data_IF_957579654582
#
_entry.id   IF_957579654582
#
_cell.length_a   1.000
_cell.length_b   1.000
_cell.length_c   1.000
_cell.angle_alpha   90.00
_cell.angle_beta   90.00
_cell.angle_gamma   90.00
#
_symmetry.space_group_name_H-M   'P 1'
#
loop_
_entity.id
_entity.type
_entity.pdbx_description
1 polymer ?
#
# COMPACT_ATOMS: atom_id res chain seq x y z
N UNK A 1 -36.31 19.78 -18.49
CA UNK A 1 -35.57 18.63 -19.14
C UNK A 1 -34.46 17.85 -17.76
N UNK A 2 -34.81 17.07 -16.80
CA UNK A 2 -33.24 16.34 -16.13
C UNK A 2 -32.43 15.95 -16.72
N UNK A 3 -31.20 16.45 -16.70
CA UNK A 3 -30.01 16.31 -17.46
C UNK A 3 -29.38 15.33 -16.29
N UNK A 4 -29.15 14.12 -16.80
CA UNK A 4 -28.00 13.01 -15.93
C UNK A 4 -26.65 13.42 -15.18
N UNK A 5 -26.15 13.50 -14.30
CA UNK A 5 -25.00 13.49 -14.03
C UNK A 5 -24.51 11.86 -14.21
N UNK A 6 -23.65 11.86 -14.72
CA UNK A 6 -23.16 10.49 -15.05
C UNK A 6 -21.31 10.46 -14.51
N UNK A 7 -20.90 9.22 -13.72
CA UNK A 7 -19.79 8.58 -13.44
C UNK A 7 -18.68 9.28 -14.61
N UNK A 8 -17.96 10.30 -15.04
CA UNK A 8 -16.73 10.59 -15.58
C UNK A 8 -16.02 9.65 -16.16
N UNK A 9 -14.68 9.77 -17.40
CA UNK A 9 -13.91 8.94 -17.46
C UNK A 9 -13.04 8.99 -16.50
N UNK A 10 -12.76 8.59 -15.30
CA UNK A 10 -11.91 8.08 -14.66
C UNK A 10 -10.24 7.72 -15.18
N UNK A 11 -9.68 7.36 -16.22
CA UNK A 11 -8.65 7.29 -16.72
C UNK A 11 -8.56 5.60 -17.27
N UNK A 12 -7.68 5.44 -18.19
CA UNK A 12 -7.77 4.12 -18.90
C UNK A 12 -7.64 2.94 -18.05
N UNK A 13 -6.99 3.00 -16.91
CA UNK A 13 -7.23 2.12 -15.52
C UNK A 13 -8.10 2.13 -14.58
N UNK A 14 -9.07 2.80 -14.52
CA UNK A 14 -10.11 2.92 -13.58
C UNK A 14 -11.54 2.48 -13.98
N UNK A 15 -11.79 1.57 -13.45
CA UNK A 15 -13.36 0.77 -14.16
C UNK A 15 -14.59 0.82 -12.74
N UNK A 16 -14.06 1.38 -11.47
CA UNK A 16 -15.06 1.87 -11.01
C UNK A 16 -14.72 3.10 -9.61
N UNK A 17 -15.37 4.07 -9.06
CA UNK A 17 -15.55 5.11 -7.85
C UNK A 17 -16.30 4.80 -6.92
N UNK A 18 -16.01 5.74 -5.86
CA UNK A 18 -16.95 5.68 -4.93
C UNK A 18 -17.23 6.86 -4.58
N UNK A 19 -18.76 7.51 -4.22
CA UNK A 19 -19.07 8.68 -3.91
C UNK A 19 -18.26 8.86 -2.44
N UNK A 20 -16.96 10.22 -2.63
CA UNK A 20 -16.73 10.56 -1.22
C UNK A 20 -17.85 11.50 -0.84
N UNK A 21 -17.43 12.65 -0.82
CA UNK A 21 -18.15 14.10 -0.13
C UNK A 21 -19.54 14.65 -1.58
N UNK A 22 -20.97 14.75 -1.35
CA UNK A 22 -21.50 15.70 -2.30
C UNK A 22 -21.51 16.68 -1.36
N UNK A 23 -20.77 17.75 -2.28
CA UNK A 23 -20.62 19.22 -1.92
C UNK A 23 -21.93 20.05 -2.13
N UNK A 24 -22.97 19.43 -3.03
CA UNK A 24 -24.42 20.18 -3.19
C UNK A 24 -25.74 18.80 -2.38
N UNK A 25 -26.46 19.56 -2.05
CA UNK A 25 -27.59 18.77 -1.51
C UNK A 25 -28.76 18.98 -2.59
N UNK A 26 -29.83 18.37 -2.17
CA UNK A 26 -30.85 18.15 -3.17
C UNK A 26 -31.87 19.44 -2.74
N UNK A 27 -32.04 19.75 -4.02
CA UNK A 27 -33.04 21.03 -3.56
C UNK A 27 -31.78 22.06 -3.92
N UNK A 28 -30.38 21.95 -4.12
CA UNK A 28 -29.65 23.43 -4.26
C UNK A 28 -29.30 23.48 -5.47
N UNK A 29 -29.14 24.95 -5.77
CA UNK A 29 -28.88 25.56 -6.95
C UNK A 29 -27.69 25.32 -7.35
N UNK A 30 -27.45 24.56 -8.74
CA UNK A 30 -25.72 24.70 -8.75
C UNK A 30 -25.80 25.14 -10.46
N UNK A 31 -24.44 25.90 -10.68
CA UNK A 31 -23.47 26.22 -11.65
C UNK A 31 -23.28 25.55 -12.73
N UNK A 32 -23.33 25.61 -14.05
CA UNK A 32 -22.41 24.71 -15.18
C UNK A 32 -20.84 25.08 -14.84
N UNK A 33 -20.26 23.71 -14.51
CA UNK A 33 -18.83 23.59 -14.31
C UNK A 33 -18.83 24.13 -12.78
N UNK A 34 -19.30 23.96 -11.63
CA UNK A 34 -19.39 24.51 -10.63
C UNK A 34 -19.04 22.66 -9.53
N UNK A 35 -18.04 22.28 -9.18
CA UNK A 35 -17.84 20.95 -8.16
C UNK A 35 -19.36 20.64 -7.36
N UNK A 36 -19.83 19.30 -7.58
CA UNK A 36 -20.82 18.76 -7.66
C UNK A 36 -20.46 17.68 -6.03
N UNK A 37 -19.46 16.93 -6.95
CA UNK A 37 -19.30 15.31 -5.79
C UNK A 37 -18.00 14.95 -6.15
N UNK A 38 -17.28 14.92 -5.12
CA UNK A 38 -15.67 14.12 -4.99
C UNK A 38 -15.77 12.72 -5.10
N UNK A 39 -15.38 11.85 -5.58
CA UNK A 39 -15.32 10.12 -6.43
C UNK A 39 -14.17 10.27 -5.41
N UNK A 40 -13.79 9.14 -5.13
CA UNK A 40 -12.49 8.60 -4.37
C UNK A 40 -12.45 7.34 -5.18
N UNK A 41 -11.12 7.06 -5.35
CA UNK A 41 -10.98 6.04 -6.43
C UNK A 41 -9.50 5.07 -5.26
N UNK A 42 -9.15 4.43 -5.93
CA UNK A 42 -8.21 3.44 -5.62
C UNK A 42 -6.59 4.10 -4.86
N UNK A 43 -6.61 5.51 -6.01
CA UNK A 43 -5.31 5.85 -6.34
C UNK A 43 -5.69 7.46 -6.04
N UNK A 44 -6.40 8.09 -6.45
CA UNK A 44 -6.83 9.49 -6.60
C UNK A 44 -7.81 9.84 -6.22
N UNK A 45 -8.57 10.95 -5.68
CA UNK A 45 -9.65 11.75 -5.28
C UNK A 45 -9.98 12.72 -6.59
N UNK A 46 -11.24 12.72 -7.27
CA UNK A 46 -11.71 13.52 -8.32
C UNK A 46 -12.84 13.89 -8.66
N UNK A 47 -12.74 15.22 -8.64
CA UNK A 47 -14.11 16.08 -8.57
C UNK A 47 -14.99 16.12 -9.71
N UNK A 48 -16.33 15.79 -9.23
CA UNK A 48 -17.27 16.30 -10.70
C UNK A 48 -17.64 17.23 -11.16
N UNK A 49 -17.23 17.99 -12.01
CA UNK A 49 -18.24 19.11 -12.02
C UNK A 49 -19.67 19.10 -12.63
N UNK A 50 -20.30 20.35 -12.55
CA UNK A 50 -21.71 20.34 -12.74
C UNK A 50 -21.70 20.44 -14.65
N UNK A 51 -22.20 19.45 -15.01
CA UNK A 51 -22.56 19.56 -16.44
C UNK A 51 -23.34 20.79 -17.77
N UNK A 52 -24.69 21.47 -16.41
CA UNK A 52 -25.84 22.46 -16.61
C UNK A 52 -25.64 23.54 -15.20
N UNK A 53 -26.29 24.36 -15.71
CA UNK A 53 -27.33 25.46 -14.53
C UNK A 53 -28.53 25.09 -14.06
N UNK A 54 -28.83 24.62 -12.82
CA UNK A 54 -30.04 24.11 -12.42
C UNK A 54 -29.87 24.12 -11.05
N UNK A 55 -31.01 22.88 -11.03
CA UNK A 55 -31.07 22.32 -9.28
C UNK A 55 -31.38 21.03 -9.16
N UNK A 56 -30.43 20.76 -8.07
CA UNK A 56 -29.72 18.98 -7.92
C UNK A 56 -31.53 18.27 -7.80
N UNK A 57 -32.20 17.26 -8.55
CA UNK A 57 -33.59 17.44 -8.29
C UNK A 57 -33.10 15.82 -7.52
N UNK A 58 -32.65 15.02 -7.83
CA UNK A 58 -32.01 13.32 -7.02
C UNK A 58 -31.04 13.31 -6.74
N UNK A 59 -30.55 12.63 -5.70
CA UNK A 59 -28.67 11.92 -5.81
C UNK A 59 -29.61 10.39 -5.28
N UNK A 60 -28.74 9.73 -6.72
CA UNK A 60 -29.29 8.38 -6.92
C UNK A 60 -28.44 7.66 -6.10
N UNK A 61 -26.69 8.22 -6.08
CA UNK A 61 -25.90 7.03 -5.04
C UNK A 61 -25.10 7.90 -4.46
N UNK A 62 -25.16 7.72 -3.17
CA UNK A 62 -25.28 8.03 -1.26
C UNK A 62 -23.82 8.35 -1.11
N UNK A 63 -23.21 9.08 -0.25
CA UNK A 63 -21.74 8.85 -0.20
C UNK A 63 -21.29 7.67 0.71
N UNK A 64 -20.45 7.24 0.28
CA UNK A 64 -19.57 5.71 0.70
C UNK A 64 -20.22 5.15 -0.60
N UNK A 65 -21.12 4.98 -1.20
CA UNK A 65 -21.72 3.70 -2.58
C UNK A 65 -20.46 3.58 -4.03
N UNK A 66 -20.15 2.52 -4.51
CA UNK A 66 -19.58 2.13 -5.14
C UNK A 66 -20.23 2.24 -6.40
N UNK A 67 -19.80 3.02 -7.47
CA UNK A 67 -20.06 3.33 -9.11
C UNK A 67 -19.38 2.65 -9.98
N UNK A 68 -20.09 1.94 -10.73
CA UNK A 68 -19.15 1.89 -12.40
C UNK A 68 -19.04 2.93 -12.90
N UNK A 69 -18.17 3.16 -14.10
CA UNK A 69 -18.39 3.88 -15.33
C UNK A 69 -19.15 4.61 -15.81
N UNK A 70 -19.76 5.27 -16.04
CA UNK A 70 -21.27 5.68 -16.66
C UNK A 70 -22.32 5.79 -15.86
N UNK A 71 -21.94 5.40 -14.24
CA UNK A 71 -23.21 4.98 -13.46
C UNK A 71 -23.96 6.33 -13.33
N UNK A 72 -24.95 6.34 -13.26
CA UNK A 72 -25.62 7.88 -12.67
C UNK A 72 -25.88 8.20 -11.45
N UNK A 73 -25.56 9.11 -10.86
CA UNK A 73 -24.92 9.82 -9.63
C UNK A 73 -25.56 10.63 -9.30
N UNK A 74 -26.69 11.24 -9.73
CA UNK A 74 -28.22 11.73 -9.79
C UNK A 74 -28.58 12.78 -10.84
N UNK A 75 -29.36 13.33 -10.84
CA UNK A 75 -30.10 14.59 -12.04
C UNK A 75 -30.25 15.71 -11.19
N UNK A 76 -30.29 16.53 -12.22
CA UNK A 76 -30.59 17.70 -12.56
C UNK A 76 -31.20 18.59 -13.41
N UNK A 77 -32.80 19.79 -12.87
CA UNK A 77 -33.46 20.11 -13.44
C UNK A 77 -32.81 21.31 -13.84
N UNK A 78 -33.49 21.68 -15.17
CA UNK A 78 -32.82 23.17 -16.14
C UNK A 78 -34.34 23.96 -16.05
N UNK A 79 -34.05 24.80 -15.12
CA UNK A 79 -35.11 26.15 -15.07
C UNK A 79 -36.23 25.66 -13.77
N UNK A 80 -36.64 26.85 -13.27
CA UNK A 80 -37.47 27.06 -12.52
C UNK A 80 -38.15 26.40 -10.99
N UNK A 81 -37.98 26.87 -9.83
CA UNK A 81 -38.67 26.64 -8.73
C UNK A 81 -40.66 26.14 -8.93
N UNK A 82 -40.45 24.94 -8.29
CA UNK A 82 -41.43 24.91 -7.58
C UNK A 82 -42.37 23.42 -8.18
N UNK A 83 -42.20 22.45 -7.33
CA UNK A 83 -43.61 21.96 -6.93
C UNK A 83 -43.26 20.19 -6.41
N UNK A 84 -43.62 20.13 -4.96
CA UNK A 84 -43.59 19.08 -4.37
C UNK A 84 -44.92 18.07 -4.98
N UNK A 85 -44.67 16.89 -4.96
CA UNK A 85 -45.72 15.57 -4.88
C UNK A 85 -44.95 14.89 -4.83
N UNK A 86 -44.80 13.47 -3.63
CA UNK A 86 -45.92 12.89 -3.10
C UNK A 86 -45.05 11.24 -3.36
N UNK A 87 -45.17 10.67 -1.80
CA UNK A 87 -44.44 9.00 -2.00
C UNK A 87 -45.62 8.47 -2.70
N UNK A 88 -45.25 6.81 -2.90
CA UNK A 88 -46.27 6.26 -2.54
C UNK A 88 -45.30 4.82 -1.49
N UNK A 89 -46.31 4.49 -0.34
CA UNK A 89 -45.96 3.48 0.78
C UNK A 89 -46.04 2.03 -0.18
N UNK A 90 -45.57 0.98 1.02
CA UNK A 90 -45.34 -0.22 0.27
C UNK A 90 -46.23 -1.56 0.95
N UNK A 91 -46.71 -2.59 0.31
CA UNK A 91 -47.04 -4.08 0.35
C UNK A 91 -47.49 -5.01 -0.31
N UNK A 92 -47.21 -6.26 0.17
CA UNK A 92 -46.52 -6.92 0.98
C UNK A 92 -46.47 -8.45 0.04
N UNK A 93 -45.48 -9.63 1.19
CA UNK A 93 -45.03 -10.61 1.11
C UNK A 93 -46.16 -11.85 0.19
N UNK A 94 -45.14 -12.82 -0.41
CA UNK A 94 -45.11 -13.94 -0.42
C UNK A 94 -44.02 -15.06 -0.90
N UNK A 95 -43.62 -15.57 -0.20
CA UNK A 95 -43.15 -16.83 -0.40
C UNK A 95 -43.95 -18.58 -1.03
N UNK A 96 -43.62 -18.86 -1.75
CA UNK A 96 -43.10 -20.43 -1.59
C UNK A 96 -41.63 -21.02 -2.04
N UNK A 97 -41.18 -21.85 -1.02
CA UNK A 97 -40.24 -23.06 -1.48
C UNK A 97 -40.32 -23.52 -3.02
N UNK A 98 -38.96 -24.36 -2.60
CA UNK A 98 -38.95 -25.26 -4.14
C UNK A 98 -37.71 -26.17 -3.38
N UNK A 99 -38.43 -27.64 -3.50
CA UNK A 99 -37.93 -28.96 -3.27
C UNK A 99 -36.68 -29.04 -2.76
N UNK A 100 -35.94 -29.69 -1.67
CA UNK A 100 -35.59 -30.61 -0.95
C UNK A 100 -35.00 -31.74 -2.05
N UNK A 101 -33.78 -32.40 -2.21
CA UNK A 101 -33.11 -33.55 -3.01
C UNK A 101 -33.14 -34.48 -2.66
N UNK A 102 -33.91 -35.76 -2.77
CA UNK A 102 -33.83 -36.75 -2.11
C UNK A 102 -32.23 -37.80 -1.88
N UNK A 103 -32.17 -38.45 -0.53
CA UNK A 103 -30.87 -38.60 -0.15
C UNK A 103 -30.49 -40.06 -1.24
N UNK A 104 -29.22 -40.05 -2.04
CA UNK A 104 -28.53 -41.13 -2.53
C UNK A 104 -28.45 -41.92 -1.80
N UNK A 105 -28.41 -43.85 -2.61
CA UNK A 105 -28.32 -44.59 -1.47
C UNK A 105 -26.58 -44.63 -1.23
N UNK A 106 -26.54 -45.15 -0.14
CA UNK A 106 -25.20 -45.83 0.43
C UNK A 106 -23.94 -45.89 -0.04
N UNK A 107 -23.29 -44.87 -0.58
CA UNK A 107 -22.11 -45.38 -1.57
C UNK A 107 -21.36 -46.36 -0.23
N UNK A 108 -20.26 -47.27 -0.70
CA UNK A 108 -19.12 -47.83 -0.30
C UNK A 108 -18.32 -46.96 0.31
N UNK A 109 -18.03 -46.54 1.86
CA UNK A 109 -16.70 -46.12 1.97
C UNK A 109 -15.39 -46.58 1.30
N UNK A 110 -14.77 -44.95 0.87
CA UNK A 110 -13.58 -45.09 0.27
C UNK A 110 -12.35 -46.59 0.61
N UNK A 111 -11.52 -47.34 -0.05
CA UNK A 111 -10.87 -47.83 0.90
C UNK A 111 -9.72 -47.48 1.46
N UNK A 112 -9.53 -47.95 2.16
CA UNK A 112 -8.64 -47.56 3.28
C UNK A 112 -7.31 -46.78 2.89
N UNK A 113 -6.08 -47.77 1.85
CA UNK A 113 -5.33 -47.09 1.33
C UNK A 113 -5.99 -45.59 0.19
N UNK A 114 -7.26 -45.58 -0.58
CA UNK A 114 -7.80 -44.68 -0.87
C UNK A 114 -7.99 -43.55 -0.44
N UNK A 115 -8.51 -43.54 1.23
CA UNK A 115 -8.79 -42.52 2.42
C UNK A 115 -7.55 -41.55 2.82
N UNK A 116 -6.39 -42.80 2.30
CA UNK A 116 -4.90 -42.03 3.29
C UNK A 116 -5.07 -41.10 2.32
N UNK A 117 -4.64 -41.41 1.07
CA UNK A 117 -4.29 -40.55 0.12
C UNK A 117 -4.94 -39.76 -0.23
N UNK A 118 -6.14 -39.46 -0.09
CA UNK A 118 -6.99 -38.37 -0.38
C UNK A 118 -6.76 -37.46 1.18
N UNK A 119 -6.75 -37.67 2.12
CA UNK A 119 -6.51 -37.16 3.11
C UNK A 119 -5.41 -36.16 3.50
N UNK A 120 -4.29 -37.13 2.58
CA UNK A 120 -2.89 -36.51 2.54
C UNK A 120 -2.84 -35.34 1.76
N UNK A 121 -3.28 -35.52 0.45
CA UNK A 121 -3.59 -34.58 -0.41
C UNK A 121 -4.92 -33.53 -0.31
N UNK A 122 -5.48 -33.53 0.57
CA UNK A 122 -6.58 -32.65 0.68
C UNK A 122 -7.85 -32.47 -0.73
N UNK A 123 -8.30 -34.05 -0.69
CA UNK A 123 -9.08 -34.34 -1.71
C UNK A 123 -9.95 -35.13 -1.07
N UNK A 124 -11.38 -34.48 -1.27
CA UNK A 124 -12.66 -34.75 -0.92
C UNK A 124 -13.10 -36.21 -1.52
N UNK A 125 -12.81 -37.52 -0.62
CA UNK A 125 -13.38 -38.72 -1.78
C UNK A 125 -14.99 -38.47 -1.85
N UNK A 126 -15.57 -37.78 -1.58
CA UNK A 126 -16.93 -37.71 -2.44
C UNK A 126 -16.80 -36.86 -3.78
N UNK A 127 -16.07 -36.59 -3.97
CA UNK A 127 -15.53 -35.62 -5.33
C UNK A 127 -14.65 -36.87 -6.16
N UNK A 128 -14.56 -37.78 -6.42
CA UNK A 128 -13.69 -38.44 -6.55
C UNK A 128 -14.18 -39.99 -7.49
N UNK A 129 -14.98 -39.80 -8.31
CA UNK A 129 -15.42 -40.91 -9.51
C UNK A 129 -14.80 -42.58 -8.70
N UNK A 130 -15.44 -43.45 -8.21
CA UNK A 130 -15.00 -44.65 -7.41
C UNK A 130 -14.83 -45.45 -8.40
N UNK A 131 -14.14 -46.33 -9.02
CA UNK A 131 -13.71 -47.15 -10.19
C UNK A 131 -14.42 -48.82 -9.27
N UNK A 132 -13.83 -48.60 -8.15
CA UNK A 132 -14.38 -50.01 -7.31
C UNK A 132 -15.56 -51.10 -7.16
N UNK A 133 -15.89 -51.69 -6.99
CA UNK A 133 -16.79 -52.56 -6.50
C UNK A 133 -18.22 -51.89 -5.92
N UNK A 134 -19.27 -51.66 -6.14
CA UNK A 134 -20.35 -50.79 -5.95
C UNK A 134 -20.10 -49.27 -5.70
N UNK A 135 -19.07 -48.74 -6.82
CA UNK A 135 -18.46 -47.25 -7.04
C UNK A 135 -17.59 -47.05 -5.55
N UNK A 136 -17.29 -47.79 -5.37
CA UNK A 136 -15.57 -47.42 -4.20
C UNK A 136 -14.66 -46.79 -4.62
N UNK A 137 -14.19 -45.78 -4.17
CA UNK A 137 -12.96 -44.75 -4.32
C UNK A 137 -11.74 -45.76 -3.80
N UNK A 138 -10.96 -45.97 -5.09
CA UNK A 138 -9.75 -46.96 -5.08
C UNK A 138 -8.84 -45.88 -5.18
N UNK A 139 -7.17 -46.45 -4.76
CA UNK A 139 -6.34 -45.61 -4.68
C UNK A 139 -5.85 -44.49 -5.78
N UNK A 140 -6.11 -45.70 -6.68
CA UNK A 140 -5.91 -45.23 -8.31
C UNK A 140 -6.97 -44.35 -8.84
N UNK A 141 -8.06 -43.75 -8.66
CA UNK A 141 -8.80 -42.66 -8.65
C UNK A 141 -8.39 -41.75 -8.08
N UNK A 142 -8.10 -41.59 -6.90
CA UNK A 142 -7.59 -40.31 -6.04
C UNK A 142 -6.31 -39.84 -6.67
N UNK A 143 -5.21 -40.79 -7.23
CA UNK A 143 -4.26 -40.09 -7.97
C UNK A 143 -4.49 -40.03 -9.02
N UNK A 144 -5.48 -40.28 -10.02
CA UNK A 144 -6.00 -39.92 -10.89
C UNK A 144 -6.68 -38.43 -10.89
N UNK A 145 -7.63 -38.20 -9.81
CA UNK A 145 -8.15 -36.71 -9.96
C UNK A 145 -7.28 -35.91 -9.08
N UNK A 146 -5.70 -35.89 -8.48
CA UNK A 146 -4.72 -35.66 -8.14
C UNK A 146 -4.10 -34.96 -9.79
N UNK A 147 -4.05 -35.81 -10.70
CA UNK A 147 -3.02 -35.46 -11.52
C UNK A 147 -4.02 -34.98 -12.88
N UNK A 148 -5.03 -34.66 -12.95
CA UNK A 148 -6.51 -33.96 -13.24
C UNK A 148 -6.49 -32.74 -13.02
N UNK A 149 -5.74 -32.32 -11.74
CA UNK A 149 -5.41 -31.07 -11.15
C UNK A 149 -6.90 -30.21 -10.20
N UNK A 150 -7.66 -31.39 -9.99
CA UNK A 150 -8.75 -31.01 -9.32
C UNK A 150 -9.00 -31.24 -7.82
N UNK A 151 -7.87 -29.69 -7.70
CA UNK A 151 -7.55 -29.27 -6.44
C UNK A 151 -8.80 -28.28 -5.68
N UNK A 152 -9.53 -28.90 -5.16
CA UNK A 152 -10.71 -28.20 -3.98
C UNK A 152 -10.19 -26.80 -4.00
N UNK A 153 -11.29 -25.93 -4.55
CA UNK A 153 -11.36 -23.95 -4.14
C UNK A 153 -10.68 -24.70 -2.42
N UNK A 154 -9.75 -23.43 -2.22
CA UNK A 154 -9.04 -23.75 -0.97
C UNK A 154 -10.29 -23.10 -0.03
N UNK A 155 -10.59 -23.99 1.52
CA UNK A 155 -11.57 -23.28 2.07
C UNK A 155 -11.27 -22.33 2.33
N UNK A 156 -12.63 -21.33 1.66
CA UNK A 156 -13.00 -19.75 1.82
C UNK A 156 -12.86 -19.81 3.32
N UNK A 157 -11.90 -18.85 4.35
CA UNK A 157 -12.46 -18.85 5.50
C UNK A 157 -13.56 -18.15 6.44
N UNK A 158 -14.29 -19.17 7.00
CA UNK A 158 -15.45 -19.16 7.63
C UNK A 158 -15.29 -17.16 8.23
N UNK A 159 -16.57 -16.41 7.93
CA UNK A 159 -16.75 -15.46 8.23
C UNK A 159 -16.41 -14.94 9.48
N UNK A 160 -15.32 -14.56 9.89
CA UNK A 160 -14.43 -13.76 11.64
C UNK A 160 -16.13 -13.58 12.09
N UNK A 161 -16.46 -14.02 13.18
CA UNK A 161 -17.80 -14.42 13.90
C UNK A 161 -17.58 -12.16 14.69
N UNK A 162 -19.37 -12.36 14.09
CA UNK A 162 -19.16 -10.58 14.78
C UNK A 162 -18.82 -10.19 16.07
N UNK A 163 -17.95 -9.37 15.94
CA UNK A 163 -16.97 -8.61 17.64
C UNK A 163 -18.04 -8.63 18.64
N UNK A 164 -18.48 -9.19 19.98
CA UNK A 164 -19.48 -9.13 20.62
C UNK A 164 -19.45 -7.58 21.02
N UNK A 165 -21.02 -7.41 20.89
CA UNK A 165 -21.37 -5.79 20.90
C UNK A 165 -20.61 -5.55 22.56
N UNK A 166 -19.66 -3.79 22.59
CA UNK A 166 -19.84 -3.39 23.47
C UNK A 166 -21.27 -3.47 24.52
N UNK A 167 -20.64 -3.13 25.97
CA UNK A 167 -21.98 -3.23 26.50
C UNK A 167 -23.06 -1.52 26.53
N UNK A 168 -23.96 -1.54 27.33
CA UNK A 168 -24.66 -0.29 26.95
C UNK A 168 -24.18 0.95 27.07
N UNK A 169 -23.31 0.80 28.19
CA UNK A 169 -22.96 1.72 28.88
C UNK A 169 -21.21 2.74 27.92
N UNK A 170 -20.43 1.39 27.14
CA UNK A 170 -19.79 1.60 26.23
C UNK A 170 -19.78 2.19 25.23
N UNK A 171 -21.13 1.60 24.72
CA UNK A 171 -21.48 2.02 23.16
C UNK A 171 -22.06 4.15 23.34
N UNK A 172 -21.89 4.57 24.22
CA UNK A 172 -22.30 5.75 24.15
C UNK A 172 -21.15 6.92 24.03
N UNK A 173 -19.84 5.90 24.44
CA UNK A 173 -18.86 6.27 24.39
C UNK A 173 -17.93 6.02 23.34
N UNK A 174 -18.58 5.31 21.77
CA UNK A 174 -17.63 4.18 21.23
C UNK A 174 -18.59 5.20 19.77
N UNK A 175 -17.01 5.58 19.30
CA UNK A 175 -17.48 5.98 17.45
C UNK A 175 -17.14 4.92 16.57
N UNK A 176 -18.10 5.22 15.71
CA UNK A 176 -17.41 4.24 14.74
C UNK A 176 -17.60 4.73 13.02
N UNK A 177 -16.58 5.08 12.99
CA UNK A 177 -16.19 5.68 11.65
C UNK A 177 -15.83 4.68 10.63
N UNK A 178 -16.52 4.52 9.62
CA UNK A 178 -16.22 3.57 7.95
C UNK A 178 -14.57 4.08 7.96
N UNK A 179 -14.21 2.94 7.41
CA UNK A 179 -12.61 3.35 6.82
C UNK A 179 -12.66 4.10 5.42
N UNK A 180 -12.53 4.90 5.30
CA UNK A 180 -12.24 5.49 3.30
C UNK A 180 -11.56 4.14 2.71
N UNK A 181 -11.99 4.21 1.32
CA UNK A 181 -11.26 2.99 0.55
C UNK A 181 -10.01 3.67 0.56
N UNK A 182 -9.32 4.19 0.16
CA UNK A 182 -7.60 4.83 0.44
C UNK A 182 -7.35 4.00 1.47
N UNK A 183 -7.40 4.44 2.79
CA UNK A 183 -7.00 3.56 4.03
C UNK A 183 -7.56 1.88 3.87
N UNK A 184 -8.29 1.35 3.27
CA UNK A 184 -8.41 0.18 3.19
C UNK A 184 -7.72 -0.61 1.96
N UNK A 185 -7.06 0.11 1.05
CA UNK A 185 -6.71 -0.22 0.31
C UNK A 185 -5.18 -0.44 0.75
N UNK A 186 -4.62 0.46 1.64
CA UNK A 186 -3.11 0.67 2.40
C UNK A 186 -3.15 -0.77 2.91
N UNK A 187 -4.20 -0.72 4.24
CA UNK A 187 -4.19 -1.99 5.13
C UNK A 187 -4.06 -3.44 4.54
N UNK A 188 -4.77 -3.72 3.65
CA UNK A 188 -4.44 -4.47 2.76
C UNK A 188 -2.95 -4.56 2.47
N UNK A 189 -2.34 -3.78 2.05
CA UNK A 189 -1.49 -3.21 0.78
C UNK A 189 -0.22 -4.28 2.78
N UNK A 190 0.04 -3.71 3.48
CA UNK A 190 0.70 -3.53 4.47
C UNK A 190 0.55 -4.97 5.15
N UNK A 191 -0.49 -5.23 5.11
CA UNK A 191 -1.19 -7.10 5.48
C UNK A 191 -0.13 -7.98 4.72
N UNK A 192 -0.21 -7.85 3.54
CA UNK A 192 -0.11 -9.09 2.45
C UNK A 192 1.20 -8.34 2.46
N UNK A 193 2.49 -7.53 2.72
CA UNK A 193 3.39 -7.46 2.83
C UNK A 193 4.21 -8.22 3.77
N UNK A 194 3.67 -7.91 5.26
CA UNK A 194 3.92 -8.48 6.09
C UNK A 194 3.44 -10.28 5.92
N UNK A 195 2.40 -10.61 5.21
CA UNK A 195 1.81 -12.04 5.56
C UNK A 195 2.84 -13.23 4.13
N UNK A 196 3.44 -12.02 3.18
CA UNK A 196 4.60 -12.70 1.94
C UNK A 196 5.98 -12.66 2.50
N UNK A 197 6.33 -11.75 2.67
CA UNK A 197 7.52 -11.37 3.21
C UNK A 197 8.40 -12.17 4.45
N UNK A 198 9.03 -13.12 4.49
CA UNK A 198 10.15 -13.44 6.25
C UNK A 198 10.96 -12.10 6.44
N UNK A 199 9.86 -11.00 6.87
CA UNK A 199 10.31 -9.57 6.74
C UNK A 199 11.36 -9.21 8.58
N UNK A 200 12.54 -9.35 8.70
CA UNK A 200 13.34 -9.42 9.46
C UNK A 200 13.89 -7.66 9.80
N UNK A 201 14.46 -7.46 10.67
CA UNK A 201 14.84 -5.75 10.37
C UNK A 201 16.13 -5.78 11.66
N UNK A 202 17.30 -5.11 10.94
CA UNK A 202 18.26 -4.96 11.59
C UNK A 202 18.58 -3.79 11.94
N UNK A 203 19.40 -3.07 13.00
CA UNK A 203 19.87 -1.82 13.33
C UNK A 203 21.09 -1.30 13.35
N UNK A 204 21.54 -0.56 13.22
CA UNK A 204 23.00 -0.04 13.54
C UNK A 204 22.47 1.63 14.28
N UNK A 205 23.44 1.97 14.87
CA UNK A 205 23.97 3.95 15.01
C UNK A 205 24.56 4.14 14.27
N UNK A 206 24.59 5.38 14.17
CA UNK A 206 25.77 6.50 12.69
C UNK A 206 25.88 7.30 13.57
N UNK A 207 27.27 8.17 14.21
CA UNK A 207 27.80 9.60 14.44
C UNK A 207 27.87 10.39 12.39
N UNK A 208 26.71 11.03 13.04
CA UNK A 208 26.48 12.24 12.36
C UNK A 208 27.48 13.19 11.99
N UNK A 209 27.94 13.14 12.86
CA UNK A 209 29.07 14.93 13.51
C UNK A 209 30.26 14.85 11.75
N UNK A 210 30.82 14.14 11.27
CA UNK A 210 30.97 14.46 9.92
C UNK A 210 30.15 14.79 8.92
N UNK A 211 29.25 14.44 8.46
CA UNK A 211 28.31 14.94 7.42
C UNK A 211 27.70 16.28 7.85
N UNK A 212 27.27 16.37 8.80
CA UNK A 212 26.45 18.01 10.11
C UNK A 212 28.08 19.28 9.88
N UNK A 213 29.18 18.54 10.14
CA UNK A 213 29.94 19.71 9.77
C UNK A 213 30.38 19.49 8.34
N UNK A 214 30.32 19.00 7.64
CA UNK A 214 31.23 19.21 5.85
C UNK A 214 29.05 20.48 5.42
N UNK A 215 27.72 19.89 5.90
CA UNK A 215 26.83 20.45 5.81
C UNK A 215 26.99 21.92 6.56
N UNK A 216 27.41 21.87 7.47
CA UNK A 216 27.77 23.63 7.72
C UNK A 216 28.38 24.50 7.23
N UNK A 217 29.45 23.55 6.69
CA UNK A 217 30.68 24.33 6.21
C UNK A 217 30.52 25.26 4.65
N UNK A 218 29.52 24.14 3.77
CA UNK A 218 29.59 24.34 2.65
C UNK A 218 28.03 24.19 2.11
N UNK A 219 26.85 24.75 3.03
CA UNK A 219 25.99 24.89 2.58
C UNK A 219 25.45 26.06 2.03
N UNK A 220 26.19 27.05 1.84
CA UNK A 220 25.38 28.18 1.84
C UNK A 220 26.30 28.74 0.31
N UNK A 221 27.47 28.16 0.06
CA UNK A 221 28.54 27.83 -1.19
C UNK A 221 27.50 26.89 -2.12
N UNK A 222 26.87 25.93 -1.42
CA UNK A 222 26.68 24.66 -2.51
C UNK A 222 24.80 25.02 -3.07
N UNK A 223 23.89 26.01 -1.97
CA UNK A 223 22.19 26.86 -2.30
C UNK A 223 23.28 27.69 -3.15
N UNK A 224 23.82 28.49 -3.37
CA UNK A 224 24.53 29.58 -4.33
C UNK A 224 24.95 28.99 -5.86
N UNK A 225 25.56 27.60 -5.48
CA UNK A 225 25.98 27.05 -6.91
C UNK A 225 25.15 26.67 -7.54
N UNK A 226 23.99 25.85 -7.06
CA UNK A 226 22.81 24.42 -7.39
C UNK A 226 21.46 24.82 -7.19
N UNK A 227 21.27 26.55 -6.79
CA UNK A 227 20.09 26.97 -6.41
C UNK A 227 18.88 25.73 -5.41
N UNK A 228 19.74 24.87 -4.78
CA UNK A 228 19.00 24.19 -3.67
C UNK A 228 19.62 23.69 -2.31
N UNK A 229 19.22 23.80 -1.31
CA UNK A 229 19.55 23.63 0.19
C UNK A 229 20.45 22.26 -0.23
N UNK A 230 21.64 22.27 1.08
CA UNK A 230 22.37 21.09 1.32
C UNK A 230 21.32 20.29 2.07
N UNK A 231 20.59 19.41 1.96
CA UNK A 231 20.16 18.21 2.81
C UNK A 231 20.62 17.18 3.30
N UNK A 232 20.38 16.40 4.05
CA UNK A 232 20.93 15.43 4.66
C UNK A 232 20.28 14.32 3.69
N UNK A 233 19.27 14.39 2.78
CA UNK A 233 19.11 13.13 2.39
C UNK A 233 19.83 12.75 0.59
N UNK A 234 20.59 13.88 0.18
CA UNK A 234 21.54 13.74 -0.58
C UNK A 234 22.53 12.44 -0.41
N UNK A 235 23.24 13.05 0.87
CA UNK A 235 24.12 11.78 1.78
C UNK A 235 23.68 10.55 1.48
N UNK A 236 22.50 10.35 2.30
CA UNK A 236 22.21 8.80 2.59
C UNK A 236 21.66 8.24 1.62
N UNK A 237 20.93 8.81 0.31
CA UNK A 237 20.97 8.22 -1.30
C UNK A 237 21.93 7.96 -1.85
N UNK A 238 23.00 8.76 -1.56
CA UNK A 238 24.40 8.09 -2.45
C UNK A 238 25.03 6.92 -1.44
N UNK A 239 24.79 7.23 -0.47
CA UNK A 239 25.47 6.10 0.46
C UNK A 239 24.87 4.76 0.74
N UNK A 240 23.36 4.92 0.32
CA UNK A 240 22.72 3.15 0.23
C UNK A 240 22.76 3.13 -1.30
N UNK A 241 22.45 4.23 -2.44
CA UNK A 241 22.97 3.69 -3.60
C UNK A 241 24.35 2.89 -3.94
N UNK A 242 25.35 3.47 -3.47
CA UNK A 242 26.26 2.65 -3.46
C UNK A 242 26.59 1.54 -2.20
N UNK A 243 26.17 1.23 -1.24
CA UNK A 243 26.11 0.15 -0.34
C UNK A 243 25.20 -0.96 -1.50
N UNK A 244 24.05 -0.70 -2.36
CA UNK A 244 23.27 -1.69 -3.02
C UNK A 244 23.93 -2.03 -4.43
N UNK A 245 24.79 -1.67 -4.49
CA UNK A 245 25.46 -1.49 -6.13
C UNK A 245 26.40 -2.78 -5.18
N UNK A 246 27.18 -2.36 -4.05
CA UNK A 246 28.13 -4.04 -3.58
C UNK A 246 26.85 -5.40 -2.94
N UNK A 247 25.86 -4.70 -3.39
CA UNK A 247 25.17 -5.57 -1.97
C UNK A 247 23.76 -5.85 -3.14
N UNK A 248 23.36 -6.86 -4.19
CA UNK A 248 22.56 -6.44 -4.83
C UNK A 248 21.42 -7.29 -4.48
N UNK A 249 21.66 -8.13 -3.82
CA UNK A 249 20.49 -9.07 -3.13
C UNK A 249 19.28 -8.20 -2.57
N UNK A 250 19.98 -6.89 -1.97
CA UNK A 250 19.17 -6.05 -0.99
C UNK A 250 18.16 -4.68 -2.34
N UNK A 251 19.11 -5.22 -3.35
CA UNK A 251 17.92 -4.33 -4.48
C UNK A 251 17.19 -4.85 -5.26
N UNK A 252 16.84 -5.94 -4.39
CA UNK A 252 15.70 -6.95 -5.72
C UNK A 252 14.28 -7.47 -5.46
N UNK A 253 13.97 -8.16 -5.82
CA UNK A 253 12.76 -8.89 -5.56
C UNK A 253 12.06 -9.95 -6.05
N UNK A 254 11.45 -10.68 -5.74
CA UNK A 254 10.66 -12.27 -5.77
C UNK A 254 9.78 -11.69 -6.60
N UNK A 255 9.43 -12.65 -7.74
CA UNK A 255 8.67 -12.79 -8.91
C UNK A 255 8.34 -14.20 -9.33
N UNK A 256 7.49 -14.72 -8.21
CA UNK A 256 6.62 -15.89 -8.75
C UNK A 256 8.18 -16.61 -8.23
N UNK A 257 8.56 -17.57 -8.32
CA UNK A 257 9.94 -18.64 -7.89
C UNK A 257 11.46 -17.89 -8.58
N UNK A 258 10.97 -16.52 -9.22
CA UNK A 258 12.29 -15.85 -9.97
C UNK A 258 12.54 -15.28 -9.11
N UNK A 259 14.01 -14.64 -9.37
CA UNK A 259 14.16 -13.22 -8.08
C UNK A 259 14.99 -12.13 -9.23
N UNK A 260 14.95 -11.26 -8.90
CA UNK A 260 14.81 -10.31 -10.00
C UNK A 260 15.58 -9.18 -9.49
N UNK A 261 16.87 -9.32 -9.48
CA UNK A 261 18.19 -8.15 -9.62
C UNK A 261 17.93 -6.81 -9.82
N UNK A 262 18.09 -5.62 -9.43
CA UNK A 262 17.70 -4.43 -10.00
C UNK A 262 19.47 -3.81 -10.15
N UNK A 263 19.59 -3.80 -11.40
CA UNK A 263 20.92 -3.33 -11.46
C UNK A 263 20.81 -1.77 -11.57
N UNK A 264 20.10 -0.84 -11.15
CA UNK A 264 19.52 0.61 -11.22
C UNK A 264 18.92 0.63 -10.08
N UNK A 265 19.04 2.03 -9.54
CA UNK A 265 18.57 2.26 -8.13
C UNK A 265 17.84 3.19 -8.36
N UNK A 266 16.12 2.82 -8.14
CA UNK A 266 14.78 3.91 -8.17
C UNK A 266 14.35 4.13 -7.09
N UNK A 267 15.14 5.53 -6.33
CA UNK A 267 14.77 5.00 -4.52
C UNK A 267 13.57 5.83 -4.10
N UNK A 268 12.52 4.84 -3.66
CA UNK A 268 11.19 5.86 -3.24
C UNK A 268 11.57 6.29 -1.77
N UNK A 269 10.86 8.01 -1.69
CA UNK A 269 11.04 8.44 -0.67
C UNK A 269 9.95 8.57 0.30
N UNK A 270 9.26 8.12 1.58
CA UNK A 270 8.45 8.57 1.99
C UNK A 270 8.27 9.93 2.32
N UNK A 271 7.09 10.12 2.01
CA UNK A 271 6.68 12.00 2.73
C UNK A 271 5.24 11.61 2.99
N UNK A 272 5.28 12.35 4.70
CA UNK A 272 4.19 12.71 5.08
C UNK A 272 3.08 13.84 4.50
N UNK A 273 2.14 13.79 4.20
CA UNK A 273 0.84 14.21 3.83
C UNK A 273 -0.18 14.35 4.58
N UNK A 274 -1.02 16.20 4.42
CA UNK A 274 -2.19 15.48 5.28
C UNK A 274 -3.65 14.91 5.13
N UNK A 275 -3.29 14.04 3.89
CA UNK A 275 -4.26 13.22 3.63
C UNK A 275 -3.28 11.55 3.73
N UNK A 276 -2.31 11.70 4.26
CA UNK A 276 -1.66 10.62 4.85
C UNK A 276 -0.13 10.07 4.29
N UNK A 277 0.39 8.79 4.37
CA UNK A 277 1.93 8.73 3.74
C UNK A 277 1.75 8.45 2.01
N UNK A 278 3.24 8.82 1.34
CA UNK A 278 2.89 8.80 0.14
C UNK A 278 4.56 8.26 0.29
N UNK A 279 4.80 7.80 -1.39
CA UNK A 279 6.30 7.14 -1.20
C UNK A 279 6.72 7.44 -2.93
N UNK A 280 6.91 9.10 -3.41
CA UNK A 280 7.34 9.10 -4.66
C UNK A 280 8.53 8.47 -5.30
N UNK A 281 9.37 8.33 -5.98
CA UNK A 281 10.22 7.78 -6.66
C UNK A 281 11.30 8.60 -7.42
N UNK A 282 12.54 9.35 -6.72
CA UNK A 282 13.75 9.41 -7.05
C UNK A 282 14.06 8.34 -8.08
N UNK A 283 14.37 8.59 -9.45
CA UNK A 283 14.94 7.79 -10.61
C UNK A 283 16.25 7.65 -11.07
N UNK A 284 16.71 6.82 -11.43
CA UNK A 284 18.16 6.03 -11.67
C UNK A 284 18.89 7.49 -10.40
N UNK A 285 19.07 7.13 -8.99
CA UNK A 285 19.39 7.87 -8.07
C UNK A 285 20.84 7.52 -7.86
N UNK A 286 21.16 6.39 -8.46
CA UNK A 286 22.68 6.02 -8.35
C UNK A 286 23.37 6.87 -9.12
N UNK A 287 22.82 7.43 -10.50
CA UNK A 287 23.44 8.40 -11.46
C UNK A 287 23.02 9.82 -11.45
N UNK A 288 22.63 10.21 -10.03
CA UNK A 288 22.13 11.71 -9.91
C UNK A 288 23.68 11.88 -8.93
N UNK A 289 23.87 13.30 -8.90
CA UNK A 289 24.58 14.08 -7.86
C UNK A 289 23.85 14.46 -6.90
N UNK A 290 24.77 14.37 -5.84
CA UNK A 290 23.89 15.28 -4.28
C UNK A 290 22.87 16.30 -4.61
N UNK A 291 23.17 17.61 -5.66
CA UNK A 291 22.25 18.30 -6.09
C UNK A 291 21.04 17.94 -6.55
N UNK A 292 21.29 16.93 -7.42
CA UNK A 292 19.94 16.43 -8.66
C UNK A 292 18.72 15.89 -7.39
N UNK A 293 19.27 15.28 -6.59
CA UNK A 293 18.79 14.72 -5.42
C UNK A 293 18.03 15.54 -4.67
N UNK A 294 18.72 16.50 -4.31
CA UNK A 294 18.10 17.60 -3.10
C UNK A 294 16.82 18.27 -4.30
N UNK A 295 16.89 18.91 -5.44
CA UNK A 295 16.32 18.87 -6.31
C UNK A 295 15.12 18.20 -6.30
N UNK A 296 15.45 16.87 -6.75
CA UNK A 296 14.32 16.13 -7.37
C UNK A 296 13.12 15.96 -5.94
N UNK A 297 14.10 15.37 -5.04
CA UNK A 297 13.37 15.31 -3.77
C UNK A 297 12.86 17.00 -3.68
N UNK A 298 12.74 17.89 -3.28
CA UNK A 298 12.19 19.12 -3.66
C UNK A 298 11.15 19.67 -4.57
N UNK A 299 11.14 18.64 -5.34
CA UNK A 299 10.24 18.91 -6.77
C UNK A 299 9.09 18.14 -6.23
N UNK A 300 9.63 16.33 -5.88
CA UNK A 300 8.38 15.24 -5.25
C UNK A 300 7.70 15.95 -4.02
N UNK A 301 8.56 16.32 -3.10
CA UNK A 301 7.56 16.92 -1.54
C UNK A 301 6.83 18.16 -1.95
N UNK A 302 6.47 19.12 -2.64
CA UNK A 302 6.07 19.83 -3.49
C UNK A 302 4.74 19.10 -3.98
N UNK A 303 5.17 18.62 -5.04
CA UNK A 303 4.06 17.64 -5.80
C UNK A 303 3.30 16.88 -4.40
N UNK A 304 3.68 15.92 -3.44
CA UNK A 304 3.22 15.64 -2.53
C UNK A 304 1.83 16.11 -1.88
N UNK A 305 2.64 17.40 -0.89
CA UNK A 305 1.85 18.17 -0.73
C UNK A 305 0.44 18.67 -0.86
N UNK A 306 0.81 19.49 -2.70
CA UNK A 306 0.22 19.94 -3.69
C UNK A 306 -1.13 18.88 -4.12
N UNK A 307 -0.85 17.41 -3.75
CA UNK A 307 -1.62 16.21 -4.18
C UNK A 307 -1.48 16.12 -5.33
N UNK A 308 -0.68 16.86 -6.62
CA UNK A 308 -0.34 16.73 -8.17
C UNK A 308 0.71 15.47 -8.34
N UNK A 309 1.38 14.64 -7.03
CA UNK A 309 1.99 13.29 -7.90
C UNK A 309 1.45 12.41 -8.93
N UNK A 310 1.72 12.08 -9.79
CA UNK A 310 0.75 11.57 -10.94
C UNK A 310 1.58 10.20 -10.66
N UNK A 311 0.86 9.69 -11.52
CA UNK A 311 1.35 7.56 -11.50
C UNK A 311 3.02 7.41 -11.58
N UNK A 312 3.45 7.87 -12.45
CA UNK A 312 4.87 7.46 -12.81
C UNK A 312 5.46 8.23 -11.76
N UNK A 313 5.30 9.33 -11.04
CA UNK A 313 6.45 9.28 -9.71
C UNK A 313 5.90 8.37 -8.56
N UNK A 314 5.21 7.45 -8.33
CA UNK A 314 4.59 6.54 -7.58
C UNK A 314 4.71 5.15 -7.73
N UNK A 315 5.57 4.87 -8.75
CA UNK A 315 5.84 3.69 -9.27
C UNK A 315 7.38 3.37 -9.70
N UNK A 316 7.98 1.95 -9.76
CA UNK A 316 9.13 1.33 -10.21
C UNK A 316 10.15 1.40 -9.08
N UNK A 317 9.81 2.08 -7.87
CA UNK A 317 11.12 2.15 -6.64
C UNK A 317 11.11 0.83 -6.68
N UNK A 318 12.83 0.72 -6.41
CA UNK A 318 13.57 -0.50 -5.87
C UNK A 318 13.99 -0.67 -4.58
N UNK A 319 14.27 0.34 -3.82
CA UNK A 319 13.88 0.44 -2.68
C UNK A 319 13.69 1.49 -2.35
N UNK A 320 13.12 1.27 -0.66
CA UNK A 320 12.23 3.01 -0.14
C UNK A 320 13.25 3.56 0.91
N UNK A 321 13.39 5.30 1.33
CA UNK A 321 13.74 5.32 2.55
C UNK A 321 12.41 5.88 3.12
N UNK A 322 12.96 5.67 4.34
CA UNK A 322 11.89 6.29 5.50
C UNK A 322 12.35 7.05 6.50
N UNK A 323 11.74 8.29 6.78
CA UNK A 323 12.52 9.29 8.14
C UNK A 323 11.39 9.35 8.96
N UNK A 324 11.49 8.32 10.04
CA UNK A 324 10.73 9.06 11.26
C UNK A 324 11.27 9.87 12.10
N UNK A 325 12.38 10.12 12.19
CA UNK A 325 13.19 11.41 12.91
C UNK A 325 12.47 12.56 12.66
N UNK A 326 12.21 12.87 11.67
CA UNK A 326 11.03 14.31 11.67
C UNK A 326 9.96 14.38 12.59
N UNK A 327 9.75 13.06 13.10
CA UNK A 327 8.51 13.11 13.98
C UNK A 327 9.04 13.23 15.35
N UNK A 328 10.07 13.32 15.81
CA UNK A 328 10.92 12.66 16.78
C UNK A 328 11.01 10.88 17.14
N UNK A 329 10.78 10.10 16.21
CA UNK A 329 10.93 8.78 16.26
C UNK A 329 12.44 8.40 16.51
N UNK A 330 12.73 7.81 17.81
CA UNK A 330 13.90 6.84 18.07
C UNK A 330 14.56 5.82 17.46
N UNK A 331 13.59 4.81 17.29
CA UNK A 331 13.85 3.49 17.03
C UNK A 331 12.70 2.92 16.21
N UNK A 332 12.17 2.59 14.68
CA UNK A 332 11.20 1.62 14.41
C UNK A 332 11.69 0.67 13.70
N UNK A 333 10.75 -0.21 13.05
CA UNK A 333 11.05 -0.90 12.25
C UNK A 333 10.08 -0.97 11.04
N UNK A 334 10.32 -0.22 9.76
CA UNK A 334 9.57 0.10 8.59
C UNK A 334 9.00 -1.46 8.10
N UNK A 335 7.92 -1.32 7.35
CA UNK A 335 7.52 -2.11 7.08
C UNK A 335 7.85 -2.15 5.42
N UNK A 336 8.17 -3.44 4.45
CA UNK A 336 8.84 -3.15 3.10
C UNK A 336 7.05 -2.96 2.23
N UNK A 337 7.78 -1.95 1.57
CA UNK A 337 6.75 -1.67 0.21
C UNK A 337 7.23 -2.57 -0.60
N UNK A 338 6.16 -3.51 -0.80
CA UNK A 338 6.42 -4.37 -1.84
C UNK A 338 5.91 -4.41 -3.49
N UNK A 339 6.56 -4.77 -3.94
CA UNK A 339 7.54 -5.66 -4.08
C UNK A 339 9.09 -5.69 -3.52
N UNK A 340 9.35 -4.60 -3.26
CA UNK A 340 10.87 -4.16 -2.54
C UNK A 340 11.03 -5.28 -1.33
N UNK A 341 12.56 -5.59 -1.69
CA UNK A 341 13.66 -6.35 -0.79
C UNK A 341 13.67 -5.46 0.31
N UNK A 342 14.00 -4.18 0.31
CA UNK A 342 14.45 -3.61 1.55
C UNK A 342 13.94 -2.51 1.55
N UNK A 343 13.52 -1.54 2.78
CA UNK A 343 13.15 -0.48 2.91
C UNK A 343 14.48 -0.05 4.32
N UNK A 344 15.27 1.28 4.06
CA UNK A 344 15.59 2.25 5.47
C UNK A 344 14.70 2.75 5.88
N UNK A 345 14.80 2.96 7.34
CA UNK A 345 14.40 3.87 8.54
C UNK A 345 15.42 4.76 9.04
N UNK A 346 15.21 5.51 8.96
CA UNK A 346 15.56 7.11 9.80
C UNK A 346 15.38 7.74 10.72
N UNK A 347 15.97 7.46 11.86
CA UNK A 347 15.49 8.41 13.11
C UNK A 347 16.05 9.12 13.52
N UNK A 348 15.82 9.87 14.42
CA UNK A 348 15.99 11.22 15.46
C UNK A 348 17.55 11.21 15.24
N UNK A 349 18.36 12.59 15.13
CA UNK A 349 19.57 12.90 15.22
C UNK A 349 19.35 13.21 16.96
N UNK A 350 19.81 12.65 17.72
CA UNK A 350 20.38 13.08 18.98
C UNK A 350 21.51 13.39 19.21
N UNK A 351 22.21 14.82 20.39
CA UNK A 351 22.86 14.63 21.24
C UNK A 351 23.42 13.42 21.96
N UNK A 352 24.17 12.26 22.35
CA UNK A 352 24.54 11.49 23.20
C UNK A 352 25.84 11.09 23.48
N UNK A 353 26.31 10.91 25.06
CA UNK A 353 27.46 10.71 25.35
C UNK A 353 27.82 9.18 24.94
N UNK A 354 28.97 9.45 23.97
CA UNK A 354 29.35 7.98 23.32
C UNK A 354 31.23 7.78 23.70
N UNK A 355 31.65 6.58 24.13
CA UNK A 355 32.69 5.98 24.27
C UNK A 355 33.40 6.28 23.24
N UNK A 356 34.17 6.83 22.88
CA UNK A 356 35.34 6.75 21.52
C UNK A 356 36.89 7.00 22.41
N UNK A 357 37.71 5.78 21.74
CA UNK A 357 39.14 6.16 22.23
C UNK A 357 39.47 6.30 23.81
N UNK A 358 38.16 6.08 24.29
CA UNK A 358 38.02 5.65 26.05
C UNK A 358 37.67 6.86 26.59
N UNK A 359 37.57 7.84 25.82
CA UNK A 359 36.54 9.14 26.28
C UNK A 359 35.00 9.09 26.08
N UNK A 360 34.41 9.75 27.37
CA UNK A 360 33.12 9.92 27.04
C UNK A 360 32.63 11.43 26.12
N UNK A 361 32.60 11.52 24.79
CA UNK A 361 32.15 12.42 24.28
C UNK A 361 30.68 12.54 23.54
N UNK A 362 29.97 13.77 23.57
CA UNK A 362 29.03 14.18 23.18
C UNK A 362 29.07 14.18 21.54
N UNK A 363 28.10 13.34 21.01
CA UNK A 363 28.00 12.94 19.69
C UNK A 363 26.27 13.49 18.96
N UNK A 364 26.38 13.63 18.18
CA UNK A 364 24.84 13.58 17.38
C UNK A 364 24.79 12.16 16.45
N UNK A 365 24.27 11.48 17.34
CA UNK A 365 23.65 9.75 16.57
C UNK A 365 22.67 9.88 16.44
N UNK A 366 22.39 9.01 15.14
CA UNK A 366 20.98 8.77 15.10
C UNK A 366 21.28 7.20 15.00
N UNK A 367 19.84 6.62 14.96
CA UNK A 367 19.15 5.05 14.74
C UNK A 367 19.06 4.80 13.03
N UNK A 368 19.61 4.17 12.74
CA UNK A 368 18.93 3.33 11.23
C UNK A 368 18.75 1.94 11.57
N UNK A 369 17.76 2.11 10.67
CA UNK A 369 16.71 0.31 11.36
C UNK A 369 16.21 -0.16 9.37
N UNK A 370 16.94 -1.10 9.01
CA UNK A 370 16.99 -2.01 7.99
C UNK A 370 16.12 -3.24 7.77
N UNK A 371 14.69 -2.86 7.00
CA UNK A 371 13.84 -4.16 7.33
C UNK A 371 14.06 -4.56 5.87
N UNK A 372 14.28 -6.05 5.89
CA UNK A 372 14.80 -6.47 4.84
C UNK A 372 13.43 -7.90 4.34
N UNK A 373 13.54 -8.52 3.14
CA UNK A 373 12.84 -9.90 3.14
C UNK A 373 13.96 -10.95 3.02
N UNK A 374 13.98 -11.72 3.88
CA UNK A 374 15.21 -12.72 4.16
C UNK A 374 15.03 -13.90 3.19
N UNK A 375 13.80 -14.22 2.78
CA UNK A 375 13.78 -14.97 1.44
C UNK A 375 15.01 -14.53 0.30
N UNK A 376 15.41 -13.49 0.37
CA UNK A 376 16.31 -13.23 -0.52
C UNK A 376 17.22 -12.74 0.11
N UNK A 377 17.58 -11.89 1.49
CA UNK A 377 18.48 -11.17 1.80
C UNK A 377 18.91 -11.90 3.14
N UNK A 378 20.17 -12.76 3.10
CA UNK A 378 20.49 -12.95 4.38
C UNK A 378 21.04 -11.79 5.49
N UNK A 379 21.27 -12.09 6.75
CA UNK A 379 21.60 -11.53 7.94
C UNK A 379 22.77 -11.03 7.63
N UNK A 380 23.74 -11.42 7.42
CA UNK A 380 24.99 -10.96 6.53
C UNK A 380 25.13 -9.94 5.86
N UNK A 381 24.63 -10.08 4.59
CA UNK A 381 24.26 -9.31 3.99
C UNK A 381 23.77 -7.66 4.36
N UNK A 382 22.62 -8.23 4.81
CA UNK A 382 21.63 -6.82 5.96
C UNK A 382 22.83 -6.37 6.86
N UNK A 383 23.58 -6.83 7.43
CA UNK A 383 24.42 -5.99 8.49
C UNK A 383 25.55 -5.42 7.33
N UNK A 384 25.98 -6.38 6.68
CA UNK A 384 27.22 -5.46 5.76
C UNK A 384 26.63 -3.97 4.92
N UNK A 385 25.11 -4.58 4.40
CA UNK A 385 24.72 -2.96 4.04
C UNK A 385 24.32 -1.85 4.98
N UNK A 386 24.18 -2.09 6.11
CA UNK A 386 23.94 -1.12 7.30
C UNK A 386 25.40 -0.20 7.29
N UNK A 387 26.41 -1.33 7.69
CA UNK A 387 27.95 -1.09 7.84
C UNK A 387 28.15 0.06 7.18
N UNK A 388 28.52 -1.03 5.55
CA UNK A 388 28.96 0.39 4.68
C UNK A 388 27.79 1.52 4.46
N UNK A 389 26.56 1.74 4.76
CA UNK A 389 25.69 3.03 4.93
C UNK A 389 26.32 3.61 5.79
N UNK A 390 26.89 3.30 6.99
CA UNK A 390 27.05 4.16 8.49
C UNK A 390 28.57 4.19 7.97
N UNK A 391 29.44 4.04 7.53
CA UNK A 391 30.69 4.11 6.97
C UNK A 391 31.03 4.94 6.17
N UNK A 392 29.62 4.91 5.23
CA UNK A 392 29.89 6.55 4.20
C UNK A 392 29.57 7.88 4.82
N UNK A 393 28.35 7.30 5.46
CA UNK A 393 28.44 8.48 6.46
C UNK A 393 29.42 9.51 7.65
N UNK A 394 30.11 8.20 8.08
CA UNK A 394 30.88 8.60 9.39
C UNK A 394 32.27 9.21 8.92
N UNK A 395 32.28 8.68 7.53
CA UNK A 395 33.39 8.89 6.55
C UNK A 395 32.98 9.93 4.95
N UNK A 396 32.37 10.57 5.22
CA UNK A 396 31.89 11.34 2.89
C UNK A 396 32.90 11.02 2.32
N UNK A 397 34.10 11.22 2.72
CA UNK A 397 35.17 11.53 1.35
C UNK A 397 35.37 10.07 0.66
N UNK A 398 34.43 8.81 1.37
CA UNK A 398 34.47 7.54 0.72
C UNK A 398 33.85 7.68 -0.13
N UNK A 399 32.60 8.27 -0.43
CA UNK A 399 31.64 8.59 -1.30
C UNK A 399 32.39 9.21 -2.46
N UNK A 400 33.35 9.95 -2.55
CA UNK A 400 33.62 10.90 -3.44
C UNK A 400 35.00 9.53 -4.22
N UNK A 401 35.66 9.01 -3.38
CA UNK A 401 36.46 8.50 -3.54
C UNK A 401 36.17 7.06 -4.11
N UNK A 402 34.80 6.53 -3.89
CA UNK A 402 34.38 5.02 -4.45
C UNK A 402 34.73 3.98 -3.36
N UNK A 403 34.85 4.06 -2.46
CA UNK A 403 36.06 3.24 -1.14
C UNK A 403 34.72 2.59 -0.31
#
# INVERSE_FOLDING_TARGET
MATEIRVPTLGESVSEATIGTWFKKVGDVVKADEPLVELETDKVTVEVPSPVSGVLTEIVAQNGETVGLGALLGQISEGAAGSVSAAPAPAPAAAPAAAAQAPAAAAMPAAPAAAKVAADNNISTADVDGSGKRGQVLKGDVLAAIAKGSSAPAAVAAPAAPRPASGANDVVREERVKMTRLRQTIAKRLKDAQNTAAMLTTYNEVDMSAVMSLRTKYKDIFEKKHGVKLGFMGFFTKAITHALKELPAVNAEIDGTDIIYKNYCHVGMAVGTDKGLVVPVIRDADQMTVAEIEKELGRLAKAARDGSLSMADMQGGTFTITNGGVYGSLMSSPILNAPQSGILGMHKIQDRPVAIGGQVVIRPMMYLALSYDHRIVDGKEAVTFLVRVKESLEDPERLVLDL
#
